data_IF_874469529897
#
_entry.id   IF_874469529897
#
_cell.length_a   1.000
_cell.length_b   1.000
_cell.length_c   1.000
_cell.angle_alpha   90.00
_cell.angle_beta   90.00
_cell.angle_gamma   90.00
#
_symmetry.space_group_name_H-M   'P 1'
#
loop_
_entity.id
_entity.type
_entity.pdbx_description
1 polymer ?
#
# COMPACT_ATOMS: atom_id res chain seq x y z
N UNK A 1 -10.50 20.03 -12.97
CA UNK A 1 -10.69 19.16 -11.50
C UNK A 1 -10.32 18.04 -12.70
N UNK A 2 -10.57 17.56 -13.54
CA UNK A 2 -8.92 17.21 -13.65
C UNK A 2 -8.05 16.17 -13.28
N UNK A 3 -7.88 15.11 -14.25
CA UNK A 3 -7.53 13.86 -13.94
C UNK A 3 -5.76 13.70 -13.37
N UNK A 4 -5.71 13.75 -11.99
CA UNK A 4 -5.35 14.05 -11.26
C UNK A 4 -5.11 12.26 -10.51
N UNK A 5 -4.33 11.78 -10.84
CA UNK A 5 -3.66 9.69 -10.54
C UNK A 5 -3.66 9.69 -9.04
N UNK A 6 -3.62 10.58 -8.17
CA UNK A 6 -3.92 10.62 -6.82
C UNK A 6 -5.24 11.25 -6.02
N UNK A 7 -5.87 11.34 -6.85
CA UNK A 7 -7.32 11.39 -6.17
C UNK A 7 -7.95 10.48 -5.32
N UNK A 8 -8.27 10.59 -4.64
CA UNK A 8 -9.26 9.23 -3.65
C UNK A 8 -10.58 10.67 -2.94
N UNK A 9 -11.18 9.48 -2.85
CA UNK A 9 -12.65 9.73 -2.31
C UNK A 9 -13.11 9.07 -1.00
N UNK A 10 -12.69 9.14 0.29
CA UNK A 10 -12.98 8.20 1.11
C UNK A 10 -13.79 9.27 2.39
N UNK A 11 -15.09 9.77 2.09
CA UNK A 11 -15.86 10.51 3.13
C UNK A 11 -15.45 12.30 2.77
N UNK A 12 -14.53 12.33 2.60
CA UNK A 12 -13.14 13.67 2.11
C UNK A 12 -12.35 13.34 0.69
N UNK A 13 -12.36 14.61 0.14
CA UNK A 13 -12.11 14.54 -0.95
C UNK A 13 -10.21 15.06 -1.16
N UNK A 14 -9.41 14.11 -0.77
CA UNK A 14 -7.75 14.01 -0.75
C UNK A 14 -7.15 13.64 -2.30
N UNK A 15 -6.57 15.09 -2.77
CA UNK A 15 -5.45 14.21 -4.12
C UNK A 15 -4.13 14.29 -3.26
N UNK A 16 -3.31 13.16 -2.88
CA UNK A 16 -2.29 13.05 -3.26
C UNK A 16 -1.48 13.16 -4.86
N UNK A 17 -0.81 13.99 -4.30
CA UNK A 17 -0.04 15.03 -5.53
C UNK A 17 0.88 14.10 -6.65
N UNK A 18 1.19 12.84 -6.00
CA UNK A 18 1.99 11.74 -6.65
C UNK A 18 1.65 11.14 -7.82
N UNK A 19 2.42 10.26 -8.39
CA UNK A 19 1.94 9.52 -9.48
C UNK A 19 2.54 8.18 -9.40
N UNK A 20 1.78 7.39 -8.38
CA UNK A 20 2.29 6.34 -7.37
C UNK A 20 2.17 4.99 -8.16
N UNK A 21 2.69 4.15 -8.12
CA UNK A 21 2.32 2.70 -8.52
C UNK A 21 0.79 2.25 -7.59
N UNK A 22 0.71 2.85 -6.19
CA UNK A 22 -0.60 2.16 -5.45
C UNK A 22 -0.87 3.23 -4.57
N UNK A 23 -1.89 3.05 -4.12
CA UNK A 23 -2.63 4.20 -3.51
C UNK A 23 -3.06 3.90 -2.20
N UNK A 24 -3.72 4.47 -0.53
CA UNK A 24 -4.07 3.43 -0.07
C UNK A 24 -5.99 3.72 -0.51
N UNK A 25 -6.35 2.47 -0.11
CA UNK A 25 -7.59 1.64 -0.64
C UNK A 25 -8.84 2.07 0.55
N UNK A 26 -8.42 2.65 1.29
CA UNK A 26 -9.40 3.42 2.55
C UNK A 26 -8.75 3.98 4.03
N UNK A 27 -10.06 4.44 4.17
CA UNK A 27 -8.92 5.39 6.15
C UNK A 27 -9.41 4.19 6.88
N UNK A 28 -8.77 4.09 7.92
CA UNK A 28 -8.79 3.24 9.27
C UNK A 28 -7.85 2.14 9.38
N UNK A 29 -7.24 1.71 10.76
CA UNK A 29 -6.39 0.74 11.06
C UNK A 29 -6.29 -0.20 10.82
N UNK A 30 -8.44 -0.71 10.53
CA UNK A 30 -8.76 -1.94 9.86
C UNK A 30 -7.92 -2.29 8.58
N UNK A 31 -7.86 -1.50 7.75
CA UNK A 31 -7.30 -1.48 6.62
C UNK A 31 -6.35 -2.08 6.20
N UNK A 32 -5.86 -0.62 6.98
CA UNK A 32 -4.45 -1.28 7.15
C UNK A 32 -3.76 -2.04 7.37
N UNK A 33 -4.32 -2.94 8.42
CA UNK A 33 -3.58 -3.97 9.30
C UNK A 33 -4.13 -5.00 7.97
N UNK A 34 -4.83 -5.22 7.34
CA UNK A 34 -5.77 -6.27 5.89
C UNK A 34 -4.67 -5.49 5.20
N UNK A 35 -4.57 -4.55 4.74
CA UNK A 35 -2.80 -4.80 3.44
C UNK A 35 -1.70 -4.92 4.00
N UNK A 36 -1.27 -4.51 4.92
CA UNK A 36 -0.12 -5.63 5.72
C UNK A 36 -0.19 -7.16 6.10
N UNK A 37 -1.40 -7.61 6.21
CA UNK A 37 -2.17 -8.79 6.33
C UNK A 37 -1.95 -9.59 5.61
N UNK A 38 -1.60 -9.37 4.22
CA UNK A 38 -2.13 -9.88 3.08
C UNK A 38 -0.90 -10.91 2.65
N UNK A 39 0.22 -10.74 3.48
CA UNK A 39 1.59 -11.24 3.08
C UNK A 39 2.07 -12.39 4.06
N UNK A 40 2.43 -13.71 4.31
CA UNK A 40 2.86 -14.30 4.69
C UNK A 40 3.66 -13.42 6.18
N UNK A 41 3.44 -14.59 7.06
CA UNK A 41 4.30 -13.96 8.43
C UNK A 41 5.84 -13.76 8.33
N UNK A 42 6.16 -12.60 9.09
CA UNK A 42 7.43 -11.91 9.06
C UNK A 42 7.93 -11.38 7.68
N UNK A 43 6.80 -11.14 6.59
CA UNK A 43 6.98 -9.90 5.67
C UNK A 43 7.45 -8.99 6.44
N UNK A 44 8.19 -7.83 5.99
CA UNK A 44 8.94 -6.94 6.07
C UNK A 44 8.42 -5.98 4.65
N UNK A 45 7.95 -4.80 5.35
CA UNK A 45 7.57 -3.76 4.43
C UNK A 45 8.77 -2.30 4.55
N UNK A 46 9.05 -2.33 3.46
CA UNK A 46 10.47 -1.05 3.58
C UNK A 46 9.44 -0.06 3.14
N UNK A 47 9.80 1.44 3.32
CA UNK A 47 9.33 2.78 3.07
C UNK A 47 10.21 3.21 1.84
N UNK A 48 9.26 3.49 0.60
CA UNK A 48 9.99 4.00 -0.41
C UNK A 48 9.80 5.70 -0.85
N UNK A 49 8.42 6.21 -0.20
CA UNK A 49 8.15 7.74 -0.43
C UNK A 49 7.48 7.67 0.88
N UNK A 50 7.07 9.10 0.86
CA UNK A 50 6.45 9.62 1.94
C UNK A 50 5.39 11.43 1.67
N UNK A 51 4.19 10.88 1.01
CA UNK A 51 3.64 12.12 0.14
C UNK A 51 2.13 12.37 1.26
N UNK A 52 1.75 13.74 1.09
CA UNK A 52 0.36 13.64 1.89
C UNK A 52 -0.02 12.99 3.49
N UNK A 53 1.02 12.41 3.62
CA UNK A 53 0.76 11.66 5.20
C UNK A 53 0.24 10.47 4.86
N UNK A 54 0.40 9.92 3.85
CA UNK A 54 1.11 8.32 3.47
C UNK A 54 2.28 8.06 3.52
N UNK A 55 2.49 6.94 3.75
CA UNK A 55 3.72 5.88 3.27
C UNK A 55 3.51 5.11 1.90
N UNK A 56 4.56 5.20 1.28
CA UNK A 56 4.71 4.02 0.55
C UNK A 56 5.40 3.11 0.23
N UNK A 57 5.00 1.65 0.77
CA UNK A 57 6.06 0.95 1.32
C UNK A 57 5.84 -0.36 0.15
N UNK A 58 7.01 -0.92 0.26
CA UNK A 58 7.51 -2.49 -1.10
C UNK A 58 7.72 -3.47 0.51
N UNK A 59 7.20 -4.94 -0.16
CA UNK A 59 7.60 -5.56 0.72
C UNK A 59 9.02 -6.01 -0.19
N UNK A 60 9.93 -5.79 -0.67
CA UNK A 60 11.37 -6.04 -0.89
C UNK A 60 12.36 -4.74 -0.44
N UNK A 61 13.17 -5.26 0.20
CA UNK A 61 14.68 -3.88 0.25
C UNK A 61 14.83 -3.17 -1.01
N UNK A 62 14.48 -2.06 -0.28
CA UNK A 62 14.70 -0.77 -2.13
C UNK A 62 16.10 -1.08 -2.27
N UNK A 63 17.12 -0.86 -1.52
CA UNK A 63 18.33 -0.67 -1.65
C UNK A 63 18.98 -2.55 -2.97
N UNK A 64 18.13 -3.67 -2.75
CA UNK A 64 18.35 -4.23 -3.81
C UNK A 64 17.75 -4.32 -5.41
N UNK A 65 16.90 -2.93 -5.50
CA UNK A 65 16.42 -2.74 -6.74
C UNK A 65 17.03 -1.92 -7.53
N UNK A 66 16.76 -1.87 -9.03
CA UNK A 66 17.58 -1.35 -9.74
C UNK A 66 16.07 0.25 -9.86
N UNK A 67 14.71 -0.02 -9.87
CA UNK A 67 13.61 0.98 -9.93
C UNK A 67 12.56 0.26 -8.67
N UNK A 68 12.33 0.75 -7.69
CA UNK A 68 11.72 0.24 -6.50
C UNK A 68 10.30 0.97 -6.85
N UNK A 69 9.80 1.75 -7.54
CA UNK A 69 8.72 2.52 -8.19
C UNK A 69 7.79 1.40 -9.51
N UNK A 70 8.62 -0.09 -10.02
CA UNK A 70 8.02 -0.64 -11.10
C UNK A 70 7.40 -1.62 -10.70
N UNK A 71 6.15 -1.42 -11.14
CA UNK A 71 4.65 -1.84 -10.93
C UNK A 71 4.81 -2.94 -11.03
N UNK A 72 5.53 -4.17 -11.40
CA UNK A 72 5.46 -5.14 -11.18
C UNK A 72 6.07 -6.07 -9.32
N UNK A 73 6.29 -4.77 -9.05
CA UNK A 73 6.59 -5.15 -7.25
C UNK A 73 5.59 -5.17 -6.58
N UNK A 74 5.24 -5.20 -5.34
CA UNK A 74 4.23 -4.90 -4.60
C UNK A 74 4.39 -3.90 -3.34
N UNK A 75 3.67 -2.99 -3.79
CA UNK A 75 3.34 -1.56 -3.65
C UNK A 75 2.17 -2.01 -2.10
N UNK A 76 2.32 -0.89 -1.74
CA UNK A 76 1.37 -1.24 -0.07
C UNK A 76 1.40 0.68 0.48
N UNK A 77 -0.11 1.32 0.03
CA UNK A 77 0.37 2.57 0.38
C UNK A 77 -0.67 2.66 2.22
N UNK A 78 -0.47 3.15 2.87
CA UNK A 78 -0.32 3.38 3.82
C UNK A 78 -0.82 5.00 4.76
N UNK A 79 -1.86 5.16 5.54
CA UNK A 79 -2.02 6.58 5.91
C UNK A 79 -1.40 6.33 7.46
N UNK A 80 -0.49 7.36 7.13
CA UNK A 80 0.78 7.76 8.92
C UNK A 80 -0.41 7.30 10.38
N UNK A 81 -1.57 7.79 10.03
CA UNK A 81 -2.61 7.73 10.99
C UNK A 81 -2.97 6.74 11.16
N UNK A 82 -3.15 5.87 10.91
CA UNK A 82 -3.35 4.34 10.13
C UNK A 82 -2.23 3.16 11.17
N UNK A 83 -0.95 3.63 10.44
CA UNK A 83 0.02 3.29 11.13
C UNK A 83 0.17 3.38 12.63
N UNK A 84 0.20 5.09 12.86
CA UNK A 84 0.30 4.76 14.48
C UNK A 84 -0.87 4.49 15.26
N UNK A 85 -2.09 3.92 14.72
CA UNK A 85 -3.13 3.63 15.61
C UNK A 85 -2.63 1.80 15.73
N UNK A 86 -2.31 1.39 14.89
CA UNK A 86 -2.02 -0.14 14.29
C UNK A 86 -0.78 0.09 15.45
N UNK A 87 0.50 0.77 16.01
CA UNK A 87 1.35 0.80 16.09
C UNK A 87 1.31 1.02 18.25
N UNK A 88 0.05 1.72 18.12
CA UNK A 88 -0.65 1.64 19.72
C UNK A 88 -1.13 0.94 20.16
N UNK A 89 -1.60 -0.26 19.15
CA UNK A 89 -2.55 -1.48 19.58
C UNK A 89 -1.51 -2.26 19.27
N UNK A 90 0.07 -2.20 19.16
CA UNK A 90 0.96 -3.20 19.30
C UNK A 90 0.38 -4.24 18.28
N UNK A 91 0.11 -3.41 17.17
CA UNK A 91 -0.15 -4.18 15.66
C UNK A 91 0.89 -4.95 14.80
N UNK A 92 1.97 -3.67 14.88
CA UNK A 92 3.04 -3.70 13.90
C UNK A 92 3.96 -3.56 14.87
N UNK A 93 5.33 -3.07 14.03
CA UNK A 93 6.71 -2.88 15.00
C UNK A 93 7.12 -2.11 13.79
N UNK A 94 8.46 -1.60 14.30
CA UNK A 94 9.25 -0.86 13.09
C UNK A 94 9.02 0.45 12.99
N UNK A 95 8.32 1.32 13.45
CA UNK A 95 7.90 3.19 12.95
C UNK A 95 8.57 3.63 14.51
N UNK A 96 8.83 4.61 14.31
CA UNK A 96 8.67 5.66 15.22
C UNK A 96 8.12 6.77 14.91
N UNK A 97 7.25 7.09 15.86
CA UNK A 97 6.05 8.12 16.13
C UNK A 97 7.41 9.59 16.21
N UNK A 98 6.58 10.76 15.29
CA UNK A 98 7.00 11.97 15.89
C UNK A 98 5.92 13.30 15.54
N UNK A 99 6.36 14.25 16.15
CA UNK A 99 5.62 15.47 16.39
C UNK A 99 5.79 16.12 15.27
N UNK A 100 5.10 17.12 14.51
CA UNK A 100 5.44 17.37 12.97
C UNK A 100 6.87 18.77 13.16
N UNK A 101 6.88 19.38 14.53
CA UNK A 101 8.20 19.87 14.67
C UNK A 101 9.77 19.02 14.62
N UNK A 102 9.50 17.58 15.53
CA UNK A 102 10.28 16.40 14.99
C UNK A 102 10.61 16.50 13.72
N UNK A 103 9.35 15.88 13.28
CA UNK A 103 9.47 15.62 11.42
C UNK A 103 10.35 16.13 10.61
N UNK A 104 9.94 17.40 10.97
CA UNK A 104 10.45 18.57 10.08
C UNK A 104 11.93 18.66 10.13
N UNK A 105 12.50 18.89 11.73
CA UNK A 105 13.81 18.77 11.91
C UNK A 105 14.63 17.36 11.43
N UNK A 106 13.88 16.20 11.18
CA UNK A 106 14.62 14.82 10.81
C UNK A 106 14.46 15.11 9.11
N UNK A 107 13.70 15.85 8.29
CA UNK A 107 13.35 15.77 7.09
C UNK A 107 14.62 16.75 6.47
N UNK A 108 14.34 17.99 7.22
CA UNK A 108 15.54 18.77 7.26
C UNK A 108 17.05 18.06 7.35
N UNK A 109 17.26 17.16 8.16
CA UNK A 109 18.90 16.42 8.59
C UNK A 109 19.04 15.37 7.12
N UNK A 110 17.80 14.71 7.01
CA UNK A 110 17.67 14.15 5.58
C UNK A 110 18.48 14.40 4.42
N UNK A 111 18.00 15.88 4.01
CA UNK A 111 17.69 16.58 3.05
C UNK A 111 19.75 16.93 3.11
N UNK A 112 19.90 17.42 4.09
CA UNK A 112 21.70 17.39 4.44
C UNK A 112 22.31 16.31 3.57
N UNK A 113 22.11 15.37 4.50
CA UNK A 113 22.68 13.98 3.80
C UNK A 113 23.08 13.95 2.18
N UNK A 114 22.30 14.39 2.15
CA UNK A 114 21.88 14.11 0.60
C UNK A 114 22.19 15.13 -0.27
N UNK A 115 22.51 16.50 0.26
CA UNK A 115 23.45 16.99 -0.15
C UNK A 115 25.05 17.17 0.26
N UNK A 116 25.33 16.37 -0.69
CA UNK A 116 26.98 16.48 -0.37
C UNK A 116 27.98 17.72 -0.57
N UNK A 117 28.68 17.69 -0.15
CA UNK A 117 29.92 18.43 -0.24
C UNK A 117 30.30 19.58 0.89
N UNK A 118 31.07 20.72 0.73
CA UNK A 118 31.59 21.93 1.97
C UNK A 118 30.19 22.27 1.73
N UNK A 119 28.80 21.76 2.95
CA UNK A 119 28.36 22.27 3.80
C UNK A 119 28.89 23.57 5.15
N UNK A 120 28.14 24.54 5.11
CA UNK A 120 28.50 25.26 5.99
C UNK A 120 27.31 25.48 6.80
N UNK A 121 27.34 25.65 8.35
CA UNK A 121 25.89 26.15 9.09
C UNK A 121 26.72 27.64 9.64
N UNK A 122 25.44 28.78 9.74
CA UNK A 122 25.14 29.56 10.52
C UNK A 122 24.87 30.26 11.47
N UNK A 123 24.96 30.79 12.34
CA UNK A 123 24.90 31.19 13.99
C UNK A 123 23.27 30.73 14.28
N UNK A 124 22.13 31.07 13.44
CA UNK A 124 20.80 30.26 13.52
C UNK A 124 20.76 29.26 13.46
N UNK A 125 21.79 28.56 13.12
CA UNK A 125 21.27 26.86 12.71
C UNK A 125 20.47 26.57 11.25
N UNK A 126 20.64 27.65 10.22
CA UNK A 126 20.69 26.98 9.28
C UNK A 126 21.50 26.90 7.79
N UNK A 127 21.44 26.08 7.03
CA UNK A 127 22.99 25.63 6.40
C UNK A 127 22.70 26.37 4.84
N UNK A 128 24.29 26.48 4.80
CA UNK A 128 24.50 27.37 3.38
C UNK A 128 25.56 26.47 2.79
N UNK A 129 25.14 26.25 1.48
CA UNK A 129 25.63 25.20 0.47
C UNK A 129 26.01 25.71 -0.70
N UNK A 130 27.44 25.21 -0.42
CA UNK A 130 27.94 26.24 -2.04
C UNK A 130 28.07 25.08 -3.33
N UNK A 131 27.48 25.18 -4.00
CA UNK A 131 27.52 24.67 -5.19
C UNK A 131 27.72 25.31 -6.96
N UNK A 132 28.21 24.55 -7.42
CA UNK A 132 28.12 25.21 -9.05
C UNK A 132 27.10 24.96 -9.82
N UNK A 133 26.29 25.53 -10.46
CA UNK A 133 25.18 25.75 -11.14
C UNK A 133 25.88 25.14 -12.24
N UNK A 134 24.71 24.83 -13.58
CA UNK A 134 25.40 23.79 -14.36
C UNK A 134 25.94 24.75 -15.61
N UNK A 135 26.24 25.69 -14.70
CA UNK A 135 27.35 26.99 -16.32
C UNK A 135 28.58 26.67 -15.56
N UNK A 136 28.96 26.41 -14.36
CA UNK A 136 30.06 26.04 -13.45
C UNK A 136 30.27 27.20 -13.00
N UNK A 137 28.75 27.92 -12.61
CA UNK A 137 29.03 29.16 -11.52
C UNK A 137 29.04 29.31 -10.07
N UNK A 138 29.71 29.65 -9.21
CA UNK A 138 29.62 29.02 -7.65
C UNK A 138 27.88 30.15 -7.51
N UNK A 139 27.06 29.40 -6.99
CA UNK A 139 25.68 29.83 -5.95
C UNK A 139 25.84 29.35 -4.89
N UNK A 140 25.55 30.16 -3.81
CA UNK A 140 24.92 29.59 -2.63
C UNK A 140 23.52 29.66 -2.15
N UNK A 141 23.19 28.26 -1.89
CA UNK A 141 21.71 28.14 -1.35
C UNK A 141 21.78 27.57 -0.23
N UNK A 142 20.44 28.43 0.47
CA UNK A 142 20.68 28.96 1.89
C UNK A 142 19.17 28.02 2.34
N UNK A 143 19.39 27.38 3.18
CA UNK A 143 17.82 26.08 3.50
C UNK A 143 18.60 26.68 5.23
N UNK A 144 16.98 27.03 5.11
CA UNK A 144 16.64 27.42 6.68
C UNK A 144 16.42 26.41 7.15
N UNK A 145 16.76 26.29 8.51
CA UNK A 145 16.19 25.54 9.65
C UNK A 145 15.13 25.59 9.77
N UNK A 146 14.02 24.84 10.40
CA UNK A 146 12.59 24.66 10.49
C UNK A 146 12.70 25.43 11.62
N UNK A 147 11.47 26.26 12.38
CA UNK A 147 10.85 27.49 13.53
C UNK A 147 10.54 26.22 13.81
N UNK A 148 10.99 25.91 15.19
CA UNK A 148 10.34 25.13 16.26
C UNK A 148 9.71 25.87 17.21
N UNK A 149 8.60 25.85 17.20
CA UNK A 149 7.24 26.94 18.17
C UNK A 149 7.85 26.06 19.41
N UNK A 150 8.54 26.81 20.39
CA UNK A 150 8.77 26.75 21.75
C UNK A 150 7.29 26.21 22.54
N UNK A 151 6.06 26.91 22.16
CA UNK A 151 5.09 27.22 22.57
C UNK A 151 3.62 26.50 22.54
N UNK A 152 4.57 24.64 21.74
CA UNK A 152 3.51 24.28 21.41
C UNK A 152 2.99 23.75 22.47
N UNK A 153 1.74 24.15 22.90
CA UNK A 153 0.64 23.82 23.80
C UNK A 153 0.69 22.10 24.00
N UNK A 154 0.96 21.60 24.93
CA UNK A 154 1.03 20.41 26.14
C UNK A 154 0.07 18.96 25.34
N UNK A 155 -0.44 19.53 23.94
CA UNK A 155 -1.27 18.40 23.16
C UNK A 155 -0.14 18.09 21.93
N UNK A 156 1.04 17.49 22.41
CA UNK A 156 2.18 16.67 21.25
C UNK A 156 1.39 15.91 20.33
N UNK A 157 0.74 16.01 19.20
CA UNK A 157 0.05 15.38 18.49
C UNK A 157 0.97 14.84 17.63
N UNK A 158 1.37 13.43 17.66
CA UNK A 158 2.45 12.85 17.02
C UNK A 158 1.48 12.12 15.74
N UNK A 159 1.37 12.89 14.40
CA UNK A 159 0.32 13.16 13.65
C UNK A 159 1.66 12.26 12.25
N UNK A 160 3.22 11.91 12.45
CA UNK A 160 4.33 11.54 11.75
C UNK A 160 4.89 10.43 12.12
N UNK A 161 4.90 9.95 11.01
CA UNK A 161 5.70 8.45 10.71
C UNK A 161 7.01 7.98 10.44
N UNK A 162 7.89 7.83 11.01
CA UNK A 162 9.47 7.41 10.26
C UNK A 162 9.51 5.97 10.52
N UNK A 163 9.80 5.34 9.05
CA UNK A 163 10.49 3.92 8.83
C UNK A 163 12.07 3.91 9.03
N UNK A 164 12.54 3.71 10.29
CA UNK A 164 14.22 3.38 10.02
C UNK A 164 14.65 2.27 9.00
N UNK A 165 14.05 1.02 9.06
CA UNK A 165 14.32 0.32 8.66
C UNK A 165 13.55 -0.28 7.61
N UNK A 166 12.67 -1.11 8.54
CA UNK A 166 11.37 -2.23 7.53
C UNK A 166 10.20 -2.20 9.06
N UNK A 167 8.72 -1.87 8.59
CA UNK A 167 7.69 -2.67 9.02
C UNK A 167 7.51 -3.83 9.42
N UNK A 168 6.85 -4.65 10.04
CA UNK A 168 6.32 -5.81 9.86
C UNK A 168 4.68 -6.08 10.94
N UNK A 169 4.09 -6.96 10.50
CA UNK A 169 3.32 -7.21 11.53
C UNK A 169 3.79 -7.93 12.88
N UNK A 170 3.04 -7.58 14.00
CA UNK A 170 3.68 -8.90 15.23
C UNK A 170 2.50 -9.85 15.27
N UNK A 171 2.55 -10.73 16.17
CA UNK A 171 1.85 -12.40 16.36
C UNK A 171 0.60 -11.40 16.58
N UNK A 172 -0.22 -10.52 17.49
CA UNK A 172 -0.83 -9.69 18.12
C UNK A 172 -1.73 -9.36 16.43
N UNK A 173 -0.99 -8.67 15.75
CA UNK A 173 -1.08 -7.88 14.63
C UNK A 173 -2.32 -8.90 13.39
N UNK A 174 -1.22 -10.41 13.79
CA UNK A 174 -1.99 -11.42 12.76
C UNK A 174 -3.39 -12.10 13.52
N UNK A 175 -3.08 -12.42 15.31
CA UNK A 175 -4.56 -12.72 15.39
C UNK A 175 -5.50 -11.90 15.34
N UNK A 176 -5.44 -10.14 15.58
CA UNK A 176 -6.38 -9.36 15.70
C UNK A 176 -6.98 -9.42 14.12
N UNK A 177 -6.02 -9.76 12.78
CA UNK A 177 -6.35 -9.86 11.95
C UNK A 177 -7.43 -11.21 11.41
N UNK A 178 -7.34 -12.40 12.34
CA UNK A 178 -8.15 -13.24 12.62
C UNK A 178 -9.70 -12.87 13.11
N UNK A 179 -9.49 -11.88 14.16
CA UNK A 179 -10.82 -11.41 14.80
C UNK A 179 -11.54 -10.43 13.86
N UNK A 180 -10.72 -9.58 12.83
CA UNK A 180 -11.82 -9.13 11.96
C UNK A 180 -12.27 -9.63 11.23
N UNK A 181 -11.89 -10.95 10.99
CA UNK A 181 -12.61 -11.89 9.86
C UNK A 181 -13.90 -12.96 10.65
N UNK A 182 -13.92 -12.82 11.92
CA UNK A 182 -14.80 -12.91 12.36
C UNK A 182 -16.88 -12.86 11.99
N UNK A 183 -17.89 -13.61 11.40
CA UNK A 183 -18.70 -12.67 10.53
C UNK A 183 -19.22 -12.54 9.14
N UNK A 184 -17.63 -12.73 8.76
CA UNK A 184 -18.08 -11.97 7.74
C UNK A 184 -18.71 -13.19 6.76
N UNK A 185 -19.88 -12.00 5.76
CA UNK A 185 -20.56 -12.91 4.81
C UNK A 185 -20.36 -12.88 3.38
N UNK A 186 -20.07 -13.69 2.66
CA UNK A 186 -19.73 -13.71 1.21
C UNK A 186 -20.62 -13.80 0.25
N UNK A 187 -20.62 -13.22 -0.86
CA UNK A 187 -21.49 -13.28 -1.66
C UNK A 187 -21.98 -14.70 -2.10
N UNK A 188 -23.12 -15.05 -2.94
CA UNK A 188 -23.38 -16.27 -2.63
C UNK A 188 -22.32 -17.06 -3.68
N UNK A 189 -21.90 -16.10 -4.86
CA UNK A 189 -20.72 -16.97 -5.76
C UNK A 189 -19.63 -17.63 -4.88
N UNK A 190 -19.10 -16.90 -3.98
CA UNK A 190 -17.49 -17.51 -3.33
C UNK A 190 -17.81 -18.26 -2.26
N UNK A 191 -18.87 -17.96 -1.87
CA UNK A 191 -20.02 -18.88 -0.49
C UNK A 191 -20.35 -20.16 -1.35
N UNK A 192 -21.00 -20.81 -2.06
CA UNK A 192 -21.53 -21.63 -2.98
C UNK A 192 -19.99 -22.71 -3.60
N UNK A 193 -18.98 -22.23 -4.12
CA UNK A 193 -17.73 -22.90 -4.36
C UNK A 193 -17.01 -23.40 -2.70
N UNK A 194 -16.95 -22.26 -1.59
CA UNK A 194 -15.82 -22.15 -0.58
C UNK A 194 -16.84 -23.26 0.21
N UNK A 195 -17.35 -23.07 0.79
CA UNK A 195 -18.15 -23.64 1.94
C UNK A 195 -18.37 -24.81 1.97
N UNK A 196 -18.49 -26.07 0.64
CA UNK A 196 -18.21 -27.21 1.38
C UNK A 196 -16.61 -27.52 1.33
N UNK A 197 -15.95 -26.90 1.20
CA UNK A 197 -14.58 -27.46 1.67
C UNK A 197 -13.92 -26.44 2.70
N UNK A 198 -14.66 -25.67 3.18
CA UNK A 198 -14.42 -25.42 4.51
C UNK A 198 -15.18 -26.46 5.25
N UNK A 199 -16.05 -26.66 5.37
CA UNK A 199 -16.45 -28.10 6.03
C UNK A 199 -15.79 -29.31 6.35
N UNK A 200 -14.74 -29.43 4.71
CA UNK A 200 -13.82 -30.46 4.63
C UNK A 200 -12.49 -30.09 5.33
N UNK A 201 -12.26 -28.74 5.86
CA UNK A 201 -10.88 -28.01 6.45
C UNK A 201 -9.60 -28.25 5.20
N UNK A 202 -10.46 -27.78 4.29
CA UNK A 202 -9.94 -28.01 2.66
C UNK A 202 -9.46 -26.35 2.90
N UNK A 203 -8.70 -25.55 3.53
CA UNK A 203 -8.79 -24.34 3.27
C UNK A 203 -7.65 -23.48 2.32
N UNK A 204 -6.60 -24.03 1.32
CA UNK A 204 -5.56 -23.96 0.68
C UNK A 204 -6.69 -24.12 -0.42
N UNK A 205 -7.34 -24.71 -0.79
CA UNK A 205 -8.05 -25.66 -1.71
C UNK A 205 -9.31 -24.53 -2.05
N UNK A 206 -10.20 -24.12 -1.12
CA UNK A 206 -11.08 -23.28 -1.09
C UNK A 206 -10.82 -21.67 -1.92
N UNK A 207 -9.52 -21.33 -1.25
CA UNK A 207 -8.80 -19.81 -1.48
C UNK A 207 -8.32 -20.36 -3.07
N UNK A 208 -7.43 -21.62 -3.60
CA UNK A 208 -7.66 -21.58 -4.88
C UNK A 208 -9.17 -21.40 -6.26
N UNK A 209 -10.02 -22.24 -5.82
CA UNK A 209 -11.21 -22.33 -6.56
C UNK A 209 -11.82 -20.94 -6.41
N UNK A 210 -11.66 -19.80 -4.82
CA UNK A 210 -12.27 -18.88 -5.12
C UNK A 210 -11.37 -17.68 -5.80
N UNK A 211 -10.15 -17.99 -5.88
CA UNK A 211 -9.38 -16.95 -6.76
C UNK A 211 -9.50 -17.29 -8.27
N UNK A 212 -9.48 -18.74 -8.38
CA UNK A 212 -9.70 -19.11 -10.05
C UNK A 212 -11.27 -18.45 -10.60
N UNK A 213 -12.34 -18.22 -9.58
CA UNK A 213 -13.75 -17.33 -9.88
C UNK A 213 -13.42 -15.97 -10.44
N UNK A 214 -12.59 -15.28 -9.94
CA UNK A 214 -12.93 -14.07 -10.69
C UNK A 214 -11.61 -14.13 -11.74
N UNK A 215 -10.35 -15.27 -12.04
CA UNK A 215 -9.25 -15.08 -13.32
C UNK A 215 -10.81 -15.75 -14.62
N UNK A 216 -11.64 -16.48 -14.16
CA UNK A 216 -12.59 -17.34 -14.73
C UNK A 216 -13.79 -16.15 -15.48
N UNK A 217 -13.66 -15.39 -14.67
CA UNK A 217 -15.09 -14.42 -15.13
C UNK A 217 -14.28 -12.92 -15.44
N UNK A 218 -12.72 -12.76 -15.51
CA UNK A 218 -12.12 -11.95 -16.62
C UNK A 218 -12.29 -12.66 -17.88
N UNK A 219 -11.65 -13.53 -17.48
CA UNK A 219 -11.76 -14.23 -18.88
C UNK A 219 -12.76 -14.81 -19.99
N UNK A 220 -13.77 -14.92 -19.57
CA UNK A 220 -15.14 -15.25 -19.98
C UNK A 220 -15.40 -13.33 -20.42
N UNK A 221 -15.57 -12.52 -19.69
CA UNK A 221 -15.47 -11.12 -20.14
C UNK A 221 -14.90 -11.01 -21.73
N UNK A 222 -13.71 -10.81 -21.34
CA UNK A 222 -13.37 -10.55 -22.29
C UNK A 222 -12.71 -11.67 -23.18
N UNK A 223 -13.43 -12.74 -23.30
CA UNK A 223 -13.14 -13.33 -24.57
C UNK A 223 -11.81 -14.05 -25.18
N UNK A 224 -10.68 -14.13 -23.95
CA UNK A 224 -9.59 -14.51 -24.10
C UNK A 224 -9.06 -15.51 -23.21
N UNK A 225 -8.01 -16.27 -23.94
CA UNK A 225 -7.13 -17.37 -23.34
C UNK A 225 -5.58 -17.04 -22.55
N UNK A 226 -5.75 -15.82 -21.88
CA UNK A 226 -4.73 -15.36 -21.09
C UNK A 226 -4.96 -16.25 -19.48
N UNK A 227 -3.67 -15.97 -18.79
CA UNK A 227 -3.61 -16.18 -17.15
C UNK A 227 -2.87 -15.47 -16.77
N UNK A 228 -3.15 -15.61 -15.05
CA UNK A 228 -2.25 -15.22 -14.47
C UNK A 228 -2.12 -13.42 -14.40
N UNK A 229 -0.80 -13.09 -14.83
CA UNK A 229 -0.38 -11.78 -14.33
C UNK A 229 -0.64 -11.35 -15.66
N UNK A 230 -0.37 -11.92 -17.39
CA UNK A 230 -0.87 -11.53 -18.19
C UNK A 230 -2.24 -10.90 -18.77
N UNK A 231 -3.12 -11.81 -18.00
CA UNK A 231 -4.61 -11.56 -17.94
C UNK A 231 -4.61 -10.34 -17.47
N UNK A 232 -4.52 -10.20 -16.20
CA UNK A 232 -4.27 -8.85 -15.18
C UNK A 232 -4.30 -7.56 -15.57
N UNK A 233 -2.82 -7.83 -16.64
CA UNK A 233 -2.26 -6.50 -17.52
C UNK A 233 -3.06 -6.33 -19.12
N UNK A 234 -3.71 -7.43 -19.67
CA UNK A 234 -4.53 -7.23 -20.45
C UNK A 234 -5.72 -6.44 -20.19
N UNK A 235 -6.63 -7.56 -18.59
CA UNK A 235 -7.47 -6.61 -18.24
C UNK A 235 -7.77 -4.73 -18.07
N UNK A 236 -6.41 -4.56 -17.20
CA UNK A 236 -6.22 -3.23 -16.52
C UNK A 236 -5.87 -2.47 -17.91
N UNK A 237 -5.12 -2.46 -18.85
CA UNK A 237 -4.70 -1.69 -20.01
C UNK A 237 -6.53 -1.70 -20.88
N UNK A 238 -7.07 -2.41 -20.68
CA UNK A 238 -8.18 -2.19 -21.20
C UNK A 238 -9.13 -1.47 -20.50
N UNK A 239 -9.76 -1.27 -19.27
CA UNK A 239 -10.26 -0.74 -18.27
C UNK A 239 -9.78 1.11 -18.73
N UNK A 240 -8.28 1.06 -18.70
CA UNK A 240 -7.35 2.44 -18.85
C UNK A 240 -8.38 3.01 -20.00
N UNK A 241 -8.15 2.48 -21.34
CA UNK A 241 -8.42 2.53 -22.80
C UNK A 241 -9.85 3.05 -22.42
N UNK A 242 -10.86 2.11 -21.70
CA UNK A 242 -11.98 2.43 -21.66
C UNK A 242 -12.53 3.85 -20.87
N UNK A 243 -11.35 4.59 -19.81
CA UNK A 243 -11.97 5.55 -18.61
C UNK A 243 -10.55 6.48 -19.73
N UNK A 244 -10.92 7.03 -20.95
CA UNK A 244 -9.93 8.05 -21.49
C UNK A 244 -8.57 7.76 -21.75
N UNK A 245 -7.88 6.79 -21.34
CA UNK A 245 -6.41 6.41 -21.37
C UNK A 245 -6.46 6.98 -19.66
N UNK A 246 -6.89 7.19 -18.80
CA UNK A 246 -6.51 7.99 -17.68
C UNK A 246 -6.22 6.93 -16.60
N UNK A 247 -5.10 6.63 -16.12
CA UNK A 247 -4.76 5.78 -15.15
C UNK A 247 -5.10 6.33 -14.00
N UNK A 248 -6.28 6.14 -13.08
CA UNK A 248 -7.15 6.74 -11.75
C UNK A 248 -6.05 6.02 -10.76
N UNK A 249 -6.28 6.53 -9.59
CA UNK A 249 -5.79 6.02 -8.49
C UNK A 249 -7.05 4.67 -7.60
N UNK A 250 -8.03 4.76 -8.41
CA UNK A 250 -8.89 3.48 -7.80
C UNK A 250 -8.21 2.56 -9.00
N UNK A 251 -8.12 2.66 -10.25
CA UNK A 251 -7.51 1.62 -11.31
C UNK A 251 -6.57 1.11 -10.63
N UNK A 252 -5.69 1.83 -9.66
CA UNK A 252 -4.12 1.48 -9.26
C UNK A 252 -4.19 0.51 -8.03
N UNK A 253 -5.21 1.06 -7.24
CA UNK A 253 -5.79 0.09 -6.23
C UNK A 253 -6.19 -1.11 -6.68
N UNK A 254 -7.33 -1.43 -7.73
CA UNK A 254 -7.90 -2.39 -8.34
C UNK A 254 -6.61 -3.22 -8.65
N UNK A 255 -5.73 -2.94 -9.73
CA UNK A 255 -4.40 -3.82 -9.97
C UNK A 255 -3.58 -4.11 -9.05
N UNK A 256 -3.20 -3.15 -8.05
CA UNK A 256 -2.50 -3.97 -6.49
C UNK A 256 -3.42 -5.13 -6.30
N UNK A 257 -5.08 -4.99 -5.99
CA UNK A 257 -5.58 -6.52 -5.52
C UNK A 257 -5.54 -7.08 -6.60
N UNK A 258 -5.98 -7.30 -7.72
CA UNK A 258 -5.86 -8.50 -8.53
C UNK A 258 -4.69 -9.41 -8.69
N UNK A 259 -3.39 -8.19 -8.91
CA UNK A 259 -2.05 -8.55 -8.50
C UNK A 259 -1.59 -9.53 -7.81
N UNK A 260 -1.84 -8.80 -6.38
CA UNK A 260 -2.09 -9.69 -4.72
C UNK A 260 -2.85 -11.45 -5.11
N UNK A 261 -3.71 -11.21 -5.44
CA UNK A 261 -4.55 -12.46 -5.84
C UNK A 261 -3.82 -13.30 -6.39
N UNK A 262 -3.35 -12.71 -7.33
CA UNK A 262 -2.85 -13.70 -8.30
C UNK A 262 -1.25 -14.02 -8.40
N UNK A 263 -0.49 -13.22 -8.04
CA UNK A 263 1.41 -13.68 -7.89
C UNK A 263 1.17 -14.50 -6.47
N UNK A 264 0.61 -13.72 -5.46
CA UNK A 264 0.95 -14.37 -3.76
C UNK A 264 -0.10 -15.79 -3.66
N UNK A 265 -1.52 -14.80 -3.31
CA UNK A 265 -2.30 -15.86 -2.96
C UNK A 265 -2.53 -17.44 -3.74
N UNK A 266 -2.76 -16.80 -5.17
CA UNK A 266 -3.06 -18.33 -5.48
C UNK A 266 -1.45 -18.74 -6.30
N UNK A 267 -0.27 -18.14 -5.98
CA UNK A 267 0.90 -19.07 -6.27
C UNK A 267 1.32 -19.50 -5.20
N UNK A 268 1.22 -19.35 -3.92
CA UNK A 268 1.32 -19.64 -2.67
C UNK A 268 0.71 -21.21 -2.72
N UNK A 269 -1.14 -20.63 -3.03
CA UNK A 269 -1.70 -22.07 -2.79
C UNK A 269 -1.54 -23.18 -3.73
N UNK A 270 -0.87 -22.72 -4.95
CA UNK A 270 -0.66 -23.80 -6.07
C UNK A 270 0.66 -24.63 -5.95
N UNK A 271 1.26 -24.25 -5.73
CA UNK A 271 2.90 -24.67 -5.48
C UNK A 271 3.43 -24.71 -4.28
N UNK A 272 2.86 -24.27 -2.72
CA UNK A 272 3.37 -24.52 -1.41
C UNK A 272 1.74 -25.16 -0.50
N UNK A 273 2.09 -25.98 -0.15
CA UNK A 273 0.74 -26.39 0.48
C UNK A 273 1.23 -26.12 2.18
N UNK A 274 0.60 -25.07 1.87
CA UNK A 274 0.55 -23.70 2.84
C UNK A 274 -0.22 -24.06 4.10
N UNK A 275 0.37 -24.38 5.39
CA UNK A 275 -0.50 -24.50 6.72
C UNK A 275 -1.63 -23.06 7.22
N UNK A 276 -2.62 -22.92 7.08
CA UNK A 276 -3.44 -21.72 7.55
C UNK A 276 -4.41 -22.08 9.19
N UNK A 277 -4.38 -21.05 9.23
CA UNK A 277 -5.39 -21.21 10.53
C UNK A 277 -7.20 -20.30 9.78
N UNK A 278 -7.80 -21.05 10.35
CA UNK A 278 -9.13 -20.63 9.54
C UNK A 278 -9.22 -19.21 9.69
N UNK A 279 -9.01 -18.87 10.38
CA UNK A 279 -8.81 -17.09 10.86
C UNK A 279 -8.33 -16.52 9.57
N UNK A 280 -7.18 -16.68 9.05
CA UNK A 280 -6.61 -16.48 7.94
C UNK A 280 -6.89 -16.71 6.64
N UNK A 281 -7.45 -17.92 6.49
CA UNK A 281 -8.65 -18.20 5.27
C UNK A 281 -9.52 -17.25 5.10
N UNK A 282 -10.42 -16.73 6.19
CA UNK A 282 -11.60 -16.42 6.48
C UNK A 282 -10.92 -14.65 5.37
N UNK A 283 -9.99 -14.06 5.72
CA UNK A 283 -9.74 -12.62 5.59
C UNK A 283 -9.05 -12.77 3.89
N UNK A 284 -8.22 -13.52 3.62
CA UNK A 284 -8.14 -14.53 2.40
C UNK A 284 -9.90 -14.18 1.46
N UNK A 285 -9.96 -15.55 2.03
CA UNK A 285 -11.38 -15.34 1.22
C UNK A 285 -12.65 -13.98 1.38
N UNK A 286 -12.57 -13.35 2.14
CA UNK A 286 -13.30 -11.73 2.17
C UNK A 286 -12.48 -11.28 0.80
N UNK A 287 -10.94 -10.63 0.97
CA UNK A 287 -10.51 -10.12 -0.13
C UNK A 287 -10.64 -10.09 -1.22
N UNK A 288 -10.88 -11.54 -1.87
CA UNK A 288 -11.09 -12.51 -3.16
C UNK A 288 -12.27 -11.78 -2.93
N UNK A 289 -13.50 -12.02 -2.49
CA UNK A 289 -15.11 -11.73 -2.31
C UNK A 289 -14.74 -9.89 -3.09
N UNK A 290 -14.32 -9.24 -2.13
CA UNK A 290 -14.50 -7.77 -2.05
C UNK A 290 -13.73 -7.53 -3.44
N UNK A 291 -12.69 -7.99 -3.72
CA UNK A 291 -11.92 -7.95 -5.28
C UNK A 291 -12.89 -8.82 -6.59
N UNK A 292 -13.58 -9.63 -6.37
CA UNK A 292 -14.60 -10.35 -6.95
C UNK A 292 -15.79 -8.97 -7.11
N UNK A 293 -16.24 -8.60 -5.96
CA UNK A 293 -17.38 -7.48 -6.61
C UNK A 293 -17.26 -5.89 -6.69
N UNK A 294 -15.71 -5.96 -6.97
CA UNK A 294 -14.91 -4.82 -7.56
C UNK A 294 -14.77 -4.85 -8.88
N UNK A 295 -14.71 -6.43 -9.30
CA UNK A 295 -14.47 -6.46 -10.89
C UNK A 295 -15.71 -6.06 -11.76
N UNK A 296 -17.00 -6.55 -11.19
CA UNK A 296 -18.40 -6.40 -11.37
C UNK A 296 -18.88 -4.85 -11.14
N UNK A 297 -17.89 -3.81 -10.47
CA UNK A 297 -18.74 -2.69 -10.41
C UNK A 297 -18.08 -1.54 -11.67
N UNK A 298 -16.26 -2.40 -12.00
CA UNK A 298 -15.51 -2.08 -12.82
C UNK A 298 -16.32 -2.25 -14.10
N UNK A 299 -16.89 -3.67 -14.70
CA UNK A 299 -17.04 -3.48 -15.87
C UNK A 299 -18.71 -2.47 -15.96
N UNK A 300 -19.66 -2.65 -15.10
CA UNK A 300 -20.10 -1.45 -15.01
C UNK A 300 -19.97 -0.41 -14.98
N UNK A 301 -18.82 -0.05 -14.64
CA UNK A 301 -18.40 1.37 -14.11
C UNK A 301 -17.60 1.43 -15.90
N UNK A 302 -17.25 0.67 -16.52
CA UNK A 302 -16.60 1.22 -17.66
C UNK A 302 -17.00 1.10 -19.07
N UNK A 303 -17.44 -0.61 -18.94
CA UNK A 303 -18.56 -1.16 -20.10
C UNK A 303 -20.12 -1.00 -20.67
N UNK A 304 -20.30 -0.38 -19.67
CA UNK A 304 -22.04 -0.20 -19.49
C UNK A 304 -22.61 1.53 -19.61
#
# INVERSE_FOLDING_TARGET
MEKFPGFLGYGEIIAIHADWPNYPSGIGWQIALKTLGNFPEGTRFYEIDDIDRCKLLINLNPKNLKDYYDEKYYHSAVWQTDLIELHKRGLIQGIVEMSDSEFDLFRFKESLKKLGGSIQEDEEGNIIHYCKDKDGKFRVIRYRKPILDEDEDDWDYRDHVVIPDSISLTKEGILELAVLSEGIEYSEEIKSLTSPLLKLRRLDTAIREASLLIETSIKKFHNVDLYGQKLIEFHIKDVVSNNDNFYSAAIKCYRGELRTIFKFIRNDFAHNFKILSEGQCRVILQRIDQTYNEFKEVINAYYE
#
